data_IF_931931525009
#
_entry.id   IF_931931525009
#
_cell.length_a   1.000
_cell.length_b   1.000
_cell.length_c   1.000
_cell.angle_alpha   90.00
_cell.angle_beta   90.00
_cell.angle_gamma   90.00
#
_symmetry.space_group_name_H-M   'P 1'
#
loop_
_entity.id
_entity.type
_entity.pdbx_description
1 polymer ?
#
# COMPACT_ATOMS: atom_id res chain seq x y z
N UNK A 1 -6.53 14.80 -35.37
CA UNK A 1 -5.23 14.11 -34.08
C UNK A 1 -5.73 14.23 -33.14
N UNK A 2 -6.59 12.65 -33.17
CA UNK A 2 -6.55 12.43 -31.18
C UNK A 2 -5.41 11.82 -30.35
N UNK A 3 -4.80 12.36 -29.38
CA UNK A 3 -3.53 11.96 -28.97
C UNK A 3 -4.06 10.59 -28.03
N UNK A 4 -3.94 9.40 -28.47
CA UNK A 4 -3.85 8.59 -27.49
C UNK A 4 -3.25 8.52 -26.28
N UNK A 5 -3.80 9.53 -25.14
CA UNK A 5 -3.20 9.44 -23.36
C UNK A 5 -3.00 7.85 -23.55
N UNK A 6 -1.91 7.68 -23.31
CA UNK A 6 -1.26 6.02 -22.89
C UNK A 6 -1.50 6.17 -21.49
N UNK A 7 -2.55 5.92 -21.07
CA UNK A 7 -2.63 5.75 -18.88
C UNK A 7 -1.39 4.08 -19.12
N UNK A 8 -0.26 4.72 -18.84
CA UNK A 8 0.93 4.29 -18.02
C UNK A 8 -0.13 3.49 -17.05
N UNK A 9 -0.37 2.25 -16.70
CA UNK A 9 -0.44 1.09 -15.67
C UNK A 9 -0.03 1.54 -14.70
N UNK A 10 -0.65 2.10 -14.00
CA UNK A 10 0.16 2.21 -12.06
C UNK A 10 0.39 1.03 -11.49
N UNK A 11 0.70 -0.29 -11.97
CA UNK A 11 1.17 -1.50 -11.24
C UNK A 11 1.78 -1.06 -10.83
N UNK A 12 0.94 -1.02 -9.38
CA UNK A 12 2.05 -0.71 -8.03
C UNK A 12 3.41 -1.74 -7.90
N UNK A 13 3.16 -3.27 -8.44
CA UNK A 13 4.15 -4.45 -8.13
C UNK A 13 5.34 -3.96 -8.92
N UNK A 14 5.47 -3.43 -10.18
CA UNK A 14 6.12 -3.02 -11.11
C UNK A 14 7.15 -1.63 -10.17
N UNK A 15 6.23 -1.09 -9.23
CA UNK A 15 7.13 -0.31 -8.15
C UNK A 15 8.43 -1.19 -7.30
N UNK A 16 7.88 -1.98 -6.66
CA UNK A 16 8.35 -2.29 -5.53
C UNK A 16 9.50 -3.26 -5.90
N UNK A 17 10.70 -2.67 -5.52
CA UNK A 17 12.14 -3.43 -5.61
C UNK A 17 13.03 -2.18 -6.45
N UNK A 18 12.36 -1.35 -6.85
CA UNK A 18 13.31 0.55 -7.05
C UNK A 18 13.93 0.69 -6.05
N UNK A 19 14.67 1.82 -6.78
CA UNK A 19 15.52 2.37 -5.56
C UNK A 19 15.45 3.73 -5.58
N UNK A 20 15.43 4.49 -3.95
CA UNK A 20 14.93 5.90 -4.18
C UNK A 20 15.25 6.70 -5.41
N UNK A 21 16.25 6.40 -5.58
CA UNK A 21 17.17 7.31 -6.94
C UNK A 21 17.02 7.17 -8.67
N UNK A 22 15.99 5.59 -8.62
CA UNK A 22 15.64 5.30 -9.95
C UNK A 22 14.72 6.26 -10.86
N UNK A 23 14.80 6.53 -11.75
CA UNK A 23 14.09 6.86 -12.91
C UNK A 23 12.52 7.08 -12.95
N UNK A 24 12.59 5.08 -12.59
CA UNK A 24 11.09 4.42 -12.58
C UNK A 24 10.49 5.11 -11.25
N UNK A 25 11.37 4.69 -9.96
CA UNK A 25 10.73 5.67 -9.30
C UNK A 25 9.88 7.04 -9.11
N UNK A 26 10.72 8.05 -9.52
CA UNK A 26 10.19 9.43 -9.55
C UNK A 26 9.05 9.30 -10.47
N UNK A 27 9.25 8.75 -11.88
CA UNK A 27 8.03 8.48 -13.09
C UNK A 27 6.85 7.92 -12.48
N UNK A 28 6.50 6.76 -11.19
CA UNK A 28 5.58 6.77 -10.40
C UNK A 28 5.01 7.94 -9.51
N UNK A 29 5.32 8.79 -9.19
CA UNK A 29 5.22 9.69 -8.35
C UNK A 29 4.95 10.82 -8.75
N UNK A 30 5.16 10.81 -10.16
CA UNK A 30 4.67 12.04 -11.38
C UNK A 30 3.42 11.77 -11.48
N UNK A 31 3.65 10.42 -11.83
CA UNK A 31 2.20 9.32 -12.64
C UNK A 31 0.85 10.03 -11.39
N UNK A 32 1.22 9.92 -9.96
CA UNK A 32 0.55 9.95 -8.97
C UNK A 32 -0.10 11.14 -8.78
N UNK A 33 1.12 12.34 -9.24
CA UNK A 33 0.72 13.72 -8.86
C UNK A 33 -0.43 14.12 -10.15
N UNK A 34 -0.43 13.93 -10.74
CA UNK A 34 -1.59 13.79 -11.94
C UNK A 34 -2.47 13.01 -12.13
N UNK A 35 -2.72 12.17 -11.46
CA UNK A 35 -3.75 11.42 -10.69
C UNK A 35 -4.29 12.40 -9.09
N UNK A 36 -3.92 12.70 -9.03
CA UNK A 36 -4.06 13.85 -7.66
C UNK A 36 -4.38 15.21 -8.33
N UNK A 37 -4.42 15.51 -9.52
CA UNK A 37 -4.34 16.60 -10.14
C UNK A 37 -3.45 17.90 -9.75
N UNK A 38 -2.35 17.82 -9.54
CA UNK A 38 -0.91 18.17 -9.16
C UNK A 38 0.18 18.40 -10.44
N UNK A 39 1.16 19.25 -10.33
CA UNK A 39 2.12 19.65 -10.89
C UNK A 39 3.35 18.72 -10.94
N UNK A 40 3.46 18.55 -9.45
CA UNK A 40 4.24 17.96 -8.78
C UNK A 40 4.36 17.28 -7.60
N UNK A 41 4.97 16.10 -7.51
CA UNK A 41 5.02 15.66 -6.23
C UNK A 41 5.10 16.03 -4.77
N UNK A 42 4.66 15.81 -3.82
CA UNK A 42 4.33 16.87 -2.29
C UNK A 42 6.12 16.07 -1.79
N UNK A 43 6.64 16.95 -1.07
CA UNK A 43 7.09 16.13 -0.28
C UNK A 43 6.75 15.01 0.50
N UNK A 44 7.77 14.11 1.37
CA UNK A 44 7.24 13.08 1.90
C UNK A 44 7.38 13.54 3.53
N UNK A 45 6.38 13.18 4.01
CA UNK A 45 7.36 12.80 5.79
C UNK A 45 8.02 11.44 6.02
N UNK A 46 9.10 11.95 6.25
CA UNK A 46 10.56 10.86 6.38
C UNK A 46 10.34 10.36 7.71
N UNK A 47 10.90 9.12 7.99
CA UNK A 47 10.64 8.09 8.90
C UNK A 47 11.65 7.00 9.31
N UNK A 48 12.97 7.76 9.33
CA UNK A 48 14.15 6.68 9.59
C UNK A 48 14.35 5.72 10.42
N UNK A 49 14.73 4.24 10.36
CA UNK A 49 14.81 2.92 11.24
C UNK A 49 16.33 2.83 10.88
N UNK A 50 16.39 2.07 11.59
CA UNK A 50 18.13 1.52 11.21
C UNK A 50 17.60 0.33 10.46
N UNK A 51 16.77 -0.43 10.18
CA UNK A 51 16.41 -1.46 9.39
C UNK A 51 15.46 -0.83 8.10
N UNK A 52 14.90 0.27 8.15
CA UNK A 52 13.98 1.01 7.14
C UNK A 52 13.84 1.99 7.22
N UNK A 53 13.31 3.23 5.89
CA UNK A 53 12.70 4.39 5.68
C UNK A 53 11.72 4.05 5.14
N UNK A 54 10.65 4.88 6.01
CA UNK A 54 9.55 5.32 5.63
C UNK A 54 9.52 6.74 4.67
N UNK A 55 8.69 6.41 3.97
CA UNK A 55 8.58 8.18 2.86
C UNK A 55 6.74 8.11 3.04
N UNK A 56 6.29 8.73 3.95
CA UNK A 56 4.92 8.64 3.92
C UNK A 56 4.33 10.08 2.91
N UNK A 57 3.18 9.82 2.37
CA UNK A 57 2.75 10.76 0.79
C UNK A 57 1.38 11.11 1.06
N UNK A 58 1.21 11.23 2.39
CA UNK A 58 -0.08 11.43 3.04
C UNK A 58 -1.16 11.89 2.07
N UNK A 59 -1.19 13.05 1.49
CA UNK A 59 -2.05 13.53 0.16
C UNK A 59 -2.17 12.41 -0.87
N UNK A 60 -0.93 11.42 -1.20
CA UNK A 60 -1.14 10.62 -2.08
C UNK A 60 -1.95 8.96 -1.57
N UNK A 61 -2.15 9.35 -0.39
CA UNK A 61 -2.96 8.21 0.68
C UNK A 61 -1.32 6.94 0.07
N UNK A 62 -0.41 7.15 0.32
CA UNK A 62 0.60 5.88 0.62
C UNK A 62 1.71 6.04 1.05
N UNK A 63 2.56 5.17 1.86
CA UNK A 63 3.49 5.26 2.28
C UNK A 63 3.87 4.07 1.81
N UNK A 64 5.80 4.32 1.62
CA UNK A 64 7.02 3.79 0.75
C UNK A 64 8.08 3.52 1.86
N UNK A 65 7.56 2.21 1.70
CA UNK A 65 8.77 1.24 2.75
C UNK A 65 10.10 1.37 2.50
N UNK A 66 11.07 2.00 2.72
CA UNK A 66 12.52 1.13 2.09
C UNK A 66 13.52 0.16 3.00
N UNK A 67 13.67 -0.68 2.01
CA UNK A 67 15.01 -1.30 2.92
C UNK A 67 16.19 -0.61 2.70
N UNK A 68 17.04 -1.02 3.49
CA UNK A 68 18.46 -0.69 3.36
C UNK A 68 19.17 -1.69 2.83
N UNK A 69 20.02 -1.35 1.78
CA UNK A 69 20.87 -2.63 1.17
C UNK A 69 22.07 -2.88 2.20
N UNK A 70 22.72 -4.02 1.66
CA UNK A 70 23.90 -4.42 3.12
C UNK A 70 25.20 -3.20 3.21
N UNK A 71 25.34 -2.91 4.28
CA UNK A 71 26.41 -2.05 4.98
C UNK A 71 25.79 -0.19 4.76
N UNK A 72 24.77 -0.47 4.61
CA UNK A 72 24.08 1.23 4.91
C UNK A 72 23.04 1.40 5.80
N UNK A 73 23.10 2.01 6.36
CA UNK A 73 22.77 2.62 7.79
C UNK A 73 22.09 3.70 7.50
N UNK A 74 20.68 4.17 7.87
CA UNK A 74 20.16 5.47 7.24
C UNK A 74 20.24 6.30 8.25
N UNK A 75 20.27 7.78 8.13
CA UNK A 75 20.47 8.79 9.27
C UNK A 75 19.55 9.14 10.09
N UNK A 76 19.48 8.76 11.44
CA UNK A 76 18.39 9.00 12.35
C UNK A 76 17.76 9.78 12.27
N UNK A 77 18.08 10.97 11.81
CA UNK A 77 17.32 12.04 11.78
C UNK A 77 17.38 12.40 10.45
N UNK A 78 16.64 11.97 9.20
CA UNK A 78 16.69 12.26 7.96
C UNK A 78 15.36 13.24 7.87
N UNK A 79 15.44 14.42 7.29
CA UNK A 79 14.31 15.30 7.45
C UNK A 79 13.97 15.34 6.08
N UNK A 80 14.99 15.30 4.72
CA UNK A 80 14.81 15.25 3.56
C UNK A 80 15.63 14.55 2.63
N UNK A 81 14.97 14.19 1.26
CA UNK A 81 15.28 12.78 0.25
C UNK A 81 17.02 13.03 0.55
N UNK A 82 17.30 13.87 0.18
CA UNK A 82 18.66 14.47 -0.44
C UNK A 82 19.89 14.09 1.15
N UNK A 83 19.38 14.18 2.42
CA UNK A 83 20.05 13.28 3.39
C UNK A 83 19.91 12.18 3.09
N UNK A 84 19.75 11.30 2.19
CA UNK A 84 19.35 9.44 2.02
C UNK A 84 20.42 9.13 1.07
N UNK A 85 21.17 8.45 0.87
CA UNK A 85 21.74 7.69 -0.46
C UNK A 85 20.65 7.11 -0.95
N UNK A 86 19.75 7.34 -1.97
CA UNK A 86 18.61 7.08 -2.46
C UNK A 86 19.13 5.29 -3.29
N UNK A 87 20.66 5.46 -3.77
CA UNK A 87 20.89 4.35 -4.38
C UNK A 87 20.80 2.93 -3.56
N UNK A 88 21.21 2.93 -1.96
CA UNK A 88 21.20 2.12 -0.98
C UNK A 88 20.22 1.83 -0.27
N UNK A 89 18.92 2.36 -0.83
CA UNK A 89 17.24 2.38 -0.56
C UNK A 89 16.60 1.52 -1.34
N UNK A 90 15.89 0.31 -1.00
CA UNK A 90 15.11 -0.70 -2.26
C UNK A 90 13.94 -0.30 -1.85
N UNK A 91 12.55 -0.04 -2.38
CA UNK A 91 11.25 -0.03 -1.81
C UNK A 91 10.78 -1.37 -1.54
N UNK A 92 10.58 -1.68 -0.79
CA UNK A 92 10.24 -3.05 0.22
C UNK A 92 8.82 -3.40 -0.19
N UNK A 93 8.22 -2.42 0.06
CA UNK A 93 6.31 -2.58 0.28
C UNK A 93 6.13 -0.90 0.29
N UNK A 94 4.62 -1.01 -0.41
CA UNK A 94 3.71 0.08 -0.49
C UNK A 94 2.48 -0.10 -0.08
N UNK A 95 1.95 1.14 1.37
CA UNK A 95 0.92 0.97 2.29
C UNK A 95 0.15 1.71 1.24
N UNK A 96 -1.04 1.25 0.62
CA UNK A 96 -1.94 2.39 0.01
C UNK A 96 -3.30 2.41 0.99
N UNK A 97 -3.57 3.69 0.96
CA UNK A 97 -4.96 3.92 2.30
C UNK A 97 -6.13 4.00 1.99
N UNK A 98 -7.22 3.67 2.60
CA UNK A 98 -8.69 3.74 1.93
C UNK A 98 -8.83 4.32 3.44
N UNK A 99 -8.24 5.57 3.95
CA UNK A 99 -9.59 5.68 5.40
C UNK A 99 -11.21 6.06 4.79
N UNK A 100 -11.75 5.33 4.89
CA UNK A 100 -13.36 5.64 5.25
C UNK A 100 -13.86 6.98 6.08
N UNK A 101 -14.75 7.35 5.91
CA UNK A 101 -15.49 8.13 6.46
C UNK A 101 -15.07 8.22 8.05
N UNK A 102 -13.86 8.70 8.30
CA UNK A 102 -14.32 9.45 9.92
C UNK A 102 -15.21 9.98 10.75
N UNK A 103 -15.70 8.96 10.91
CA UNK A 103 -17.36 9.44 12.03
C UNK A 103 -16.49 9.42 13.56
N UNK A 104 -15.50 10.78 14.05
CA UNK A 104 -14.88 10.96 15.28
C UNK A 104 -13.42 11.59 15.30
N UNK A 105 -13.19 12.14 16.24
CA UNK A 105 -11.87 12.81 16.97
C UNK A 105 -10.73 12.12 17.13
N UNK A 106 -10.78 10.71 16.25
CA UNK A 106 -8.68 10.02 16.42
C UNK A 106 -7.54 11.22 15.70
N UNK A 107 -6.44 11.34 16.50
CA UNK A 107 -5.14 11.53 15.94
C UNK A 107 -4.56 11.01 15.38
N UNK A 108 -4.75 10.08 13.94
CA UNK A 108 -3.93 9.21 13.34
C UNK A 108 -3.75 10.24 12.40
N UNK A 109 -2.44 9.78 11.38
CA UNK A 109 -1.85 11.12 10.46
C UNK A 109 -2.64 10.54 9.69
N UNK A 110 -3.57 11.65 8.76
CA UNK A 110 -4.56 11.66 7.98
C UNK A 110 -4.18 11.39 6.65
N UNK A 111 -3.98 10.46 5.89
CA UNK A 111 -3.54 10.17 4.46
C UNK A 111 -5.30 10.35 3.95
N UNK A 112 -5.11 11.11 3.02
CA UNK A 112 -5.86 11.08 1.92
C UNK A 112 -5.88 9.62 1.20
N UNK A 113 -7.35 9.49 0.92
CA UNK A 113 -7.55 8.29 0.02
C UNK A 113 -6.39 8.00 -1.03
N UNK A 114 -6.35 7.06 -1.67
CA UNK A 114 -5.26 6.68 -2.92
C UNK A 114 -5.29 7.37 -3.84
N UNK A 115 -4.72 8.60 -4.02
CA UNK A 115 -4.95 8.68 -5.54
C UNK A 115 -5.38 8.49 -6.71
N UNK A 116 -4.98 7.22 -6.78
CA UNK A 116 -5.33 6.08 -8.53
C UNK A 116 -6.18 5.54 -8.38
N UNK A 117 -7.43 5.84 -7.31
CA UNK A 117 -8.34 5.08 -7.27
C UNK A 117 -9.30 5.61 -8.28
N UNK A 118 -10.49 4.52 -9.15
CA UNK A 118 -9.77 2.94 -9.30
C UNK A 118 -8.43 2.52 -9.53
N UNK A 119 -8.25 1.35 -8.55
CA UNK A 119 -6.92 1.31 -8.99
C UNK A 119 -6.93 -0.28 -9.85
N UNK A 120 -6.51 -0.84 -11.03
CA UNK A 120 -6.58 -2.27 -11.49
C UNK A 120 -5.48 -3.08 -10.76
N UNK A 121 -5.78 -3.97 -9.96
CA UNK A 121 -4.93 -4.89 -9.77
C UNK A 121 -4.98 -5.97 -10.65
N UNK A 122 -3.70 -6.33 -11.06
CA UNK A 122 -3.61 -7.64 -12.34
C UNK A 122 -3.00 -8.48 -11.61
N UNK A 123 -3.28 -9.66 -11.13
CA UNK A 123 -3.40 -11.06 -10.59
C UNK A 123 -2.43 -11.28 -11.38
N UNK A 124 -1.66 -12.47 -10.72
CA UNK A 124 -0.09 -12.88 -10.92
C UNK A 124 -0.70 -13.58 -12.48
N UNK A 125 -0.57 -14.02 -13.32
CA UNK A 125 -0.81 -15.15 -14.42
C UNK A 125 -0.85 -16.43 -14.00
N UNK A 126 -1.78 -17.18 -13.77
CA UNK A 126 -1.30 -18.73 -13.00
C UNK A 126 -2.77 -19.37 -14.30
N UNK A 127 -2.83 -20.38 -13.59
CA UNK A 127 -3.77 -21.25 -14.09
C UNK A 127 -5.30 -22.18 -13.48
N UNK A 128 -6.48 -20.97 -13.53
CA UNK A 128 -6.62 -20.53 -14.70
C UNK A 128 -6.39 -18.58 -14.43
N UNK A 129 -6.03 -18.32 -15.71
CA UNK A 129 -5.48 -17.24 -16.17
C UNK A 129 -6.90 -16.15 -15.03
N UNK A 130 -6.82 -15.15 -13.81
CA UNK A 130 -7.53 -14.16 -13.18
C UNK A 130 -7.53 -13.12 -14.21
N UNK A 131 -8.96 -12.70 -14.28
CA UNK A 131 -8.79 -11.23 -15.18
C UNK A 131 -8.45 -10.08 -14.14
N UNK A 132 -7.80 -8.82 -14.61
CA UNK A 132 -7.43 -7.67 -13.69
C UNK A 132 -8.98 -7.07 -12.99
N UNK A 133 -8.51 -7.01 -11.90
CA UNK A 133 -10.02 -6.58 -11.20
C UNK A 133 -9.77 -5.04 -10.42
N UNK A 134 -10.96 -4.53 -10.41
CA UNK A 134 -10.56 -2.99 -9.70
C UNK A 134 -10.88 -2.69 -8.49
N UNK A 135 -9.87 -1.95 -7.70
CA UNK A 135 -10.24 -1.61 -5.78
C UNK A 135 -10.85 -0.38 -6.51
N UNK A 136 -11.87 -0.35 -5.65
CA UNK A 136 -12.70 1.16 -5.71
C UNK A 136 -12.04 1.58 -4.24
N UNK A 137 -12.90 2.44 -3.61
CA UNK A 137 -13.28 2.83 -1.91
C UNK A 137 -13.53 1.60 -1.57
N UNK A 138 -14.94 1.57 -1.94
CA UNK A 138 -16.02 0.33 -1.80
C UNK A 138 -16.15 -0.63 -1.79
N UNK A 139 -14.59 -1.36 -2.39
CA UNK A 139 -14.32 -2.62 -2.48
C UNK A 139 -14.60 -3.71 -1.15
N UNK A 140 -15.53 -4.45 -1.11
CA UNK A 140 -15.66 -4.99 0.07
C UNK A 140 -14.68 -6.35 -0.35
N UNK A 141 -14.48 -6.99 1.49
CA UNK A 141 -13.22 -8.04 1.23
C UNK A 141 -13.76 -9.52 0.73
N UNK A 142 -15.12 -9.96 0.64
CA UNK A 142 -15.30 -10.56 -0.18
C UNK A 142 -15.19 -10.42 -1.88
N UNK A 143 -14.89 -9.19 -2.37
CA UNK A 143 -14.39 -9.23 -3.85
C UNK A 143 -13.32 -8.88 -4.23
N UNK A 144 -12.37 -9.04 -3.11
CA UNK A 144 -10.87 -9.49 -3.06
C UNK A 144 -11.06 -11.03 -2.94
N UNK A 145 -11.75 -11.78 -2.13
CA UNK A 145 -11.28 -12.98 -2.26
C UNK A 145 -12.15 -13.53 -3.46
N UNK A 146 -13.12 -13.24 -3.74
CA UNK A 146 -13.37 -13.39 -5.36
C UNK A 146 -12.95 -13.27 -6.43
N UNK A 147 -11.86 -12.37 -6.81
CA UNK A 147 -10.94 -11.83 -7.80
C UNK A 147 -9.11 -12.54 -7.39
N UNK A 148 -8.88 -12.52 -6.34
CA UNK A 148 -8.01 -13.51 -6.21
C UNK A 148 -7.95 -15.33 -5.36
N UNK A 149 -9.09 -15.24 -4.78
CA UNK A 149 -9.19 -16.75 -4.11
C UNK A 149 -8.93 -16.91 -2.61
N UNK A 150 -8.83 -18.06 -2.28
CA UNK A 150 -8.98 -17.67 -0.99
C UNK A 150 -7.22 -17.48 -0.56
N UNK A 151 -6.78 -16.57 0.71
CA UNK A 151 -6.18 -15.83 1.21
C UNK A 151 -5.13 -16.76 2.01
N UNK A 152 -3.56 -16.61 1.61
CA UNK A 152 -3.15 -18.08 2.63
C UNK A 152 -2.49 -17.67 3.55
N UNK A 153 -2.83 -16.46 4.30
CA UNK A 153 -2.97 -16.51 5.62
C UNK A 153 -3.84 -15.16 5.69
N UNK A 154 -4.29 -15.02 7.07
CA UNK A 154 -5.41 -14.49 7.40
C UNK A 154 -5.51 -14.29 8.99
N UNK A 155 -6.16 -12.86 9.25
CA UNK A 155 -5.95 -12.73 10.95
C UNK A 155 -7.47 -12.26 11.67
N UNK A 156 -7.76 -11.37 13.06
CA UNK A 156 -8.44 -10.13 13.07
C UNK A 156 -7.63 -10.33 14.09
N UNK A 157 -7.27 -8.85 14.79
CA UNK A 157 -6.96 -8.41 15.98
C UNK A 157 -7.54 -8.73 17.49
N UNK A 158 -7.35 -9.47 18.55
CA UNK A 158 -7.64 -9.82 19.53
C UNK A 158 -7.49 -9.25 20.49
N UNK A 159 -6.24 -8.75 20.28
CA UNK A 159 -5.62 -8.27 21.88
C UNK A 159 -5.10 -6.96 21.97
N UNK A 160 -4.78 -6.05 23.13
CA UNK A 160 -4.33 -5.39 23.78
C UNK A 160 -2.85 -5.18 23.40
N UNK A 161 -2.19 -6.22 23.46
CA UNK A 161 -1.02 -5.96 22.84
C UNK A 161 -0.45 -6.23 21.85
N UNK A 162 -1.45 -6.52 20.19
CA UNK A 162 -1.07 -6.75 19.01
C UNK A 162 -1.32 -5.30 18.47
N UNK A 163 -0.78 -4.42 18.64
CA UNK A 163 -0.79 -3.48 18.23
C UNK A 163 -2.23 -3.00 16.91
N UNK A 164 -3.46 -3.21 17.24
CA UNK A 164 -4.82 -2.98 16.61
C UNK A 164 -4.62 -2.92 14.73
N UNK A 165 -4.18 -4.06 14.76
CA UNK A 165 -4.51 -4.61 13.03
C UNK A 165 -5.57 -5.05 13.32
N UNK A 166 -6.74 -4.78 12.70
CA UNK A 166 -8.05 -4.96 12.36
C UNK A 166 -8.13 -6.29 12.14
N UNK A 167 -8.90 -6.44 10.93
CA UNK A 167 -9.50 -7.86 10.31
C UNK A 167 -8.61 -7.94 8.78
N UNK A 168 -7.75 -8.71 8.84
CA UNK A 168 -6.75 -8.91 7.55
C UNK A 168 -6.45 -10.29 7.06
N UNK A 169 -6.11 -9.77 5.55
CA UNK A 169 -5.92 -11.14 4.94
C UNK A 169 -4.78 -11.09 3.66
N UNK A 170 -4.40 -11.97 3.73
CA UNK A 170 -2.85 -12.15 2.60
C UNK A 170 -2.65 -12.91 1.34
N UNK A 171 -2.40 -12.29 0.41
CA UNK A 171 -2.28 -13.38 -0.94
C UNK A 171 -0.78 -13.37 -0.98
N UNK A 172 0.12 -13.93 -0.92
CA UNK A 172 1.22 -13.57 -0.73
C UNK A 172 2.53 -13.84 -1.71
N UNK A 173 1.06 -15.17 -2.86
CA UNK A 173 1.76 -15.35 -4.14
C UNK A 173 1.39 -14.24 -4.87
N UNK A 174 0.32 -13.10 -4.70
CA UNK A 174 -0.09 -12.06 -5.54
C UNK A 174 0.51 -10.85 -4.61
N UNK A 175 1.33 -10.82 -4.23
CA UNK A 175 2.10 -9.75 -3.06
C UNK A 175 1.20 -8.68 -2.97
N UNK A 176 0.43 -9.05 -2.09
CA UNK A 176 -0.93 -7.89 -1.59
C UNK A 176 -1.40 -8.32 -0.32
N UNK A 177 -1.70 -7.31 0.87
CA UNK A 177 -1.94 -7.99 2.46
C UNK A 177 -2.73 -6.63 2.53
N UNK A 178 -4.22 -6.87 2.76
CA UNK A 178 -5.51 -5.67 2.84
C UNK A 178 -5.86 -5.99 4.34
N UNK A 179 -5.64 -5.09 4.87
CA UNK A 179 -6.68 -4.37 5.96
C UNK A 179 -8.23 -3.91 5.92
N UNK A 180 -8.74 -4.46 6.31
CA UNK A 180 -10.50 -3.95 6.31
C UNK A 180 -10.52 -3.22 8.08
N UNK A 181 -11.74 -2.63 7.48
CA UNK A 181 -12.33 -1.89 8.38
C UNK A 181 -12.71 -2.64 9.86
N UNK A 182 -11.90 -2.60 11.03
CA UNK A 182 -12.78 -3.02 12.59
C UNK A 182 -14.03 -2.79 12.40
N UNK A 183 -15.29 -3.50 13.18
CA UNK A 183 -15.96 -3.05 13.85
C UNK A 183 -15.59 -2.66 14.99
N UNK A 184 -17.15 -2.51 15.99
CA UNK A 184 -17.00 -2.21 17.69
C UNK A 184 -15.68 -3.25 18.01
N UNK A 185 -14.88 -2.61 18.95
CA UNK A 185 -14.10 -3.11 19.70
C UNK A 185 -13.86 -4.39 19.95
N UNK A 186 -15.37 -4.99 20.42
CA UNK A 186 -16.28 -5.60 21.85
C UNK A 186 -16.20 -7.21 21.02
N UNK A 187 -16.52 -7.58 19.90
CA UNK A 187 -16.60 -8.34 19.33
C UNK A 187 -15.70 -9.00 18.38
N UNK A 188 -14.82 -10.35 19.16
CA UNK A 188 -14.07 -11.35 18.16
C UNK A 188 -13.90 -11.20 17.17
N UNK A 189 -12.70 -10.13 16.66
CA UNK A 189 -13.23 -10.09 15.23
C UNK A 189 -12.40 -11.50 14.47
N UNK A 190 -13.62 -12.43 13.71
CA UNK A 190 -13.23 -13.30 13.08
C UNK A 190 -13.09 -12.60 11.58
N UNK A 191 -12.21 -13.69 11.37
CA UNK A 191 -11.74 -13.16 9.53
C UNK A 191 -13.20 -13.50 8.58
N UNK A 192 -13.85 -14.51 9.09
CA UNK A 192 -15.33 -14.88 8.57
C UNK A 192 -16.21 -13.49 8.50
N UNK A 193 -16.47 -12.45 9.39
CA UNK A 193 -16.96 -11.35 8.75
C UNK A 193 -16.13 -10.43 8.30
N UNK A 194 -14.77 -10.95 7.59
CA UNK A 194 -13.99 -9.24 6.85
C UNK A 194 -14.81 -9.50 5.40
N UNK A 195 -15.58 -10.41 4.84
CA UNK A 195 -16.09 -10.24 3.59
C UNK A 195 -17.27 -9.26 3.32
N UNK A 196 -17.63 -8.65 4.33
CA UNK A 196 -18.83 -7.21 4.23
C UNK A 196 -18.61 -6.28 4.95
N UNK A 197 -16.90 -6.36 4.55
CA UNK A 197 -16.08 -4.46 5.16
C UNK A 197 -15.11 -4.53 4.10
N UNK A 198 -15.30 -2.93 4.23
CA UNK A 198 -14.65 -1.85 2.78
C UNK A 198 -13.45 -1.93 3.92
N UNK A 199 -12.22 -2.09 2.27
CA UNK A 199 -10.68 -2.17 3.04
C UNK A 199 -9.85 -0.86 3.59
N UNK A 200 -8.99 -0.84 4.26
CA UNK A 200 -8.50 0.24 4.77
C UNK A 200 -7.54 0.50 4.61
N UNK A 201 -6.41 -0.40 4.75
CA UNK A 201 -5.34 -0.70 4.34
C UNK A 201 -4.86 -1.45 3.24
N UNK A 202 -4.01 -1.18 2.23
CA UNK A 202 -3.29 -2.36 0.97
C UNK A 202 -2.23 -2.07 1.35
N UNK A 203 -1.53 -3.25 1.46
CA UNK A 203 -0.13 -3.18 1.29
C UNK A 203 0.33 -4.33 0.18
N UNK A 204 1.34 -3.46 -0.51
CA UNK A 204 1.70 -3.93 -2.16
C UNK A 204 3.13 -4.25 -2.15
N UNK A 205 3.60 -5.78 -2.00
CA UNK A 205 5.18 -6.38 -1.87
C UNK A 205 5.00 -6.84 -2.81
N UNK A 206 6.21 -7.47 -2.92
CA UNK A 206 7.34 -8.78 -3.54
C UNK A 206 6.51 -10.21 -3.67
N UNK A 207 6.12 -10.23 -4.96
CA UNK A 207 5.61 -11.20 -5.20
C UNK A 207 5.78 -12.77 -4.53
N UNK A 208 5.54 -13.86 -3.75
CA UNK A 208 6.30 -14.87 -3.40
C UNK A 208 6.94 -14.56 -2.28
N UNK A 209 7.09 -13.31 -1.52
CA UNK A 209 7.36 -13.21 -0.57
C UNK A 209 6.01 -12.75 0.89
N UNK A 210 6.31 -12.40 2.14
CA UNK A 210 5.19 -12.50 3.29
C UNK A 210 5.58 -10.86 3.99
N UNK A 211 4.66 -10.57 4.11
CA UNK A 211 4.39 -8.94 5.27
C UNK A 211 4.63 -9.24 6.50
N UNK A 212 6.09 -9.58 6.98
CA UNK A 212 6.69 -9.98 8.31
C UNK A 212 6.46 -11.87 8.46
#
# INVERSE_FOLDING_TARGET
MTSTIASTSTDLHNWVGCTLSSTEYASYLSALSSHASRSSPPAPEIKPYPDAVYLNYQSFGISCLFTPLEGYAPPKFAQSTSELDGTQLRLGSIDVYNPGEQKGKVKQPSYAAFSALPYTFTPRSGSPPRPPFQITQNTLGKEFVLALGEPGRKGGGGGPKAGNIGIWCEWSEEGVMVEFEAGEASVVQNWEKGGEKVWKVMTVFERGKSVR
#
